data_IF_510950679796
#
_entry.id   IF_510950679796
#
_cell.length_a   1.000
_cell.length_b   1.000
_cell.length_c   1.000
_cell.angle_alpha   90.00
_cell.angle_beta   90.00
_cell.angle_gamma   90.00
#
_symmetry.space_group_name_H-M   'P 1'
#
loop_
_entity.id
_entity.type
_entity.pdbx_description
1 polymer ?
#
# COMPACT_ATOMS: atom_id res chain seq x y z
N UNK A 1 92.10 -17.73 27.56
CA UNK A 1 90.76 -16.96 26.91
C UNK A 1 91.38 -15.60 26.11
N UNK A 2 90.86 -15.70 24.91
CA UNK A 2 91.17 -14.69 24.10
C UNK A 2 90.37 -13.47 24.44
N UNK A 3 90.54 -12.83 24.50
CA UNK A 3 90.10 -11.04 24.43
C UNK A 3 89.70 -10.70 23.85
N UNK A 4 88.36 -10.79 22.83
CA UNK A 4 87.75 -9.98 22.14
C UNK A 4 87.80 -9.05 22.38
N UNK A 5 88.83 -7.74 20.69
CA UNK A 5 89.05 -6.64 20.68
C UNK A 5 87.55 -5.65 20.15
N UNK A 6 87.99 -5.24 20.94
CA UNK A 6 86.95 -3.56 21.12
C UNK A 6 86.33 -3.20 19.49
N UNK A 7 87.79 -3.60 18.93
CA UNK A 7 87.11 -3.39 17.21
C UNK A 7 85.32 -4.32 16.50
N UNK A 8 86.20 -5.75 17.45
CA UNK A 8 85.30 -6.77 16.92
C UNK A 8 83.68 -6.59 17.37
N UNK A 9 83.28 -5.90 18.75
CA UNK A 9 82.08 -5.34 19.22
C UNK A 9 81.70 -4.53 18.72
N UNK A 10 82.02 -3.58 17.98
CA UNK A 10 81.79 -2.32 17.60
C UNK A 10 81.05 -3.15 15.87
N UNK A 11 82.00 -3.50 15.58
CA UNK A 11 81.69 -4.29 14.29
C UNK A 11 80.37 -5.00 14.03
N UNK A 12 79.98 -5.80 15.34
CA UNK A 12 79.00 -6.56 15.36
C UNK A 12 77.26 -5.94 15.24
N UNK A 13 77.30 -4.47 16.29
CA UNK A 13 76.52 -3.39 16.56
C UNK A 13 76.33 -3.25 15.59
N UNK A 14 77.19 -2.55 14.17
CA UNK A 14 77.07 -2.42 12.93
C UNK A 14 76.01 -2.46 12.10
N UNK A 15 76.87 -4.69 12.18
CA UNK A 15 75.83 -4.98 11.55
C UNK A 15 74.70 -6.02 11.57
N UNK A 16 74.58 -5.85 13.07
CA UNK A 16 73.08 -5.91 13.88
C UNK A 16 72.30 -4.80 13.80
N UNK A 17 72.41 -3.85 13.77
CA UNK A 17 71.78 -2.00 13.15
C UNK A 17 71.30 -2.73 11.55
N UNK A 18 71.79 -2.61 10.84
CA UNK A 18 72.30 -2.49 9.56
C UNK A 18 71.07 -3.92 8.91
N UNK A 19 71.24 -4.67 9.91
CA UNK A 19 70.18 -6.41 9.63
C UNK A 19 68.74 -5.56 10.39
N UNK A 20 68.81 -5.31 11.34
CA UNK A 20 67.08 -4.65 11.55
C UNK A 20 66.90 -3.61 10.77
N UNK A 21 67.94 -2.75 10.16
CA UNK A 21 66.95 -1.97 9.56
C UNK A 21 66.72 -1.97 7.87
N UNK A 22 67.38 -3.23 7.13
CA UNK A 22 66.82 -3.82 6.28
C UNK A 22 65.76 -4.87 6.27
N UNK A 23 65.48 -5.72 7.47
CA UNK A 23 64.52 -5.92 7.83
C UNK A 23 63.46 -5.11 7.59
N UNK A 24 63.58 -3.83 8.31
CA UNK A 24 62.37 -2.90 8.36
C UNK A 24 62.00 -2.56 7.18
N UNK A 25 62.84 -1.89 5.89
CA UNK A 25 62.97 -1.92 5.21
C UNK A 25 62.44 -2.85 3.98
N UNK A 26 62.82 -3.89 4.38
CA UNK A 26 61.91 -5.38 3.33
C UNK A 26 60.53 -5.05 3.68
N UNK A 27 60.18 -4.62 5.02
CA UNK A 27 58.91 -5.58 5.73
C UNK A 27 58.27 -3.71 4.84
N UNK A 28 58.73 -2.89 4.90
CA UNK A 28 58.05 -1.65 4.20
C UNK A 28 57.84 -1.91 2.88
N UNK A 29 58.37 -2.19 2.15
CA UNK A 29 58.39 -2.12 0.57
C UNK A 29 57.20 -3.85 0.52
N UNK A 30 57.32 -4.81 1.40
CA UNK A 30 56.12 -5.56 1.09
C UNK A 30 54.52 -4.97 1.45
N UNK A 31 54.58 -4.06 2.46
CA UNK A 31 53.63 -3.26 2.70
C UNK A 31 53.15 -2.36 1.46
N UNK A 32 53.93 -2.15 1.12
CA UNK A 32 53.49 -0.86 -0.11
C UNK A 32 53.08 -1.70 -1.57
N UNK A 33 53.57 -3.06 -1.76
CA UNK A 33 53.99 -3.95 -2.64
C UNK A 33 52.13 -4.42 -2.30
N UNK A 34 51.82 -4.48 -0.86
CA UNK A 34 50.56 -5.24 -0.97
C UNK A 34 49.54 -4.13 -0.76
N UNK A 35 49.80 -2.98 -0.09
CA UNK A 35 48.84 -1.53 -0.27
C UNK A 35 48.56 -1.31 -2.23
N UNK A 36 49.75 -1.23 -2.61
CA UNK A 36 49.46 -1.32 -4.02
C UNK A 36 48.29 -2.28 -4.89
N UNK A 37 48.93 -3.58 -4.51
CA UNK A 37 47.91 -4.79 -5.09
C UNK A 37 46.39 -4.71 -4.41
N UNK A 38 46.21 -4.26 -3.56
CA UNK A 38 44.80 -4.23 -3.04
C UNK A 38 44.18 -3.22 -3.62
N UNK A 39 45.07 -1.70 -4.01
CA UNK A 39 44.03 -0.41 -4.48
C UNK A 39 43.95 -0.71 -6.33
N UNK A 40 44.99 -1.57 -6.48
CA UNK A 40 45.14 -0.98 -8.11
C UNK A 40 44.83 -2.77 -8.99
N UNK A 41 44.86 -3.71 -8.09
CA UNK A 41 44.22 -5.04 -8.86
C UNK A 41 43.07 -5.46 -8.29
N UNK A 42 43.03 -5.31 -7.02
CA UNK A 42 41.76 -5.38 -6.35
C UNK A 42 40.91 -4.79 -5.55
N UNK A 43 41.02 -3.74 -6.27
CA UNK A 43 39.97 -2.26 -6.36
C UNK A 43 38.98 -2.84 -6.06
N UNK A 44 38.27 -2.93 -7.46
CA UNK A 44 36.56 -3.17 -8.38
C UNK A 44 36.40 -4.14 -6.98
N UNK A 45 37.08 -5.50 -6.57
CA UNK A 45 36.90 -6.47 -6.26
C UNK A 45 36.14 -6.01 -4.67
N UNK A 46 36.52 -5.25 -3.80
CA UNK A 46 36.91 -5.00 -2.52
C UNK A 46 35.74 -4.21 -2.47
N UNK A 47 35.57 -2.77 -3.23
CA UNK A 47 34.23 -1.86 -3.73
C UNK A 47 33.42 -2.95 -3.82
N UNK A 48 33.04 -3.83 -4.75
CA UNK A 48 32.05 -4.68 -4.61
C UNK A 48 31.33 -5.05 -3.58
N UNK A 49 32.04 -6.16 -2.68
CA UNK A 49 32.34 -6.60 -1.31
C UNK A 49 31.14 -5.45 -0.46
N UNK A 50 32.39 -4.54 -0.31
CA UNK A 50 31.85 -3.64 0.21
C UNK A 50 30.55 -2.30 0.02
N UNK A 51 30.16 -2.37 -1.05
CA UNK A 51 28.86 -2.12 -1.78
C UNK A 51 27.83 -3.11 -1.28
N UNK A 52 28.05 -4.33 -1.92
CA UNK A 52 27.14 -5.49 -1.44
C UNK A 52 26.42 -5.33 0.16
N UNK A 53 27.41 -5.10 0.95
CA UNK A 53 27.59 -5.25 2.26
C UNK A 53 26.39 -3.79 3.18
N UNK A 54 26.62 -2.88 1.98
CA UNK A 54 26.13 -1.32 2.75
C UNK A 54 25.24 -0.86 2.05
N UNK A 55 25.36 -1.44 0.80
CA UNK A 55 24.06 -0.67 -0.14
C UNK A 55 22.63 -1.49 -0.22
N UNK A 56 21.83 -1.27 0.19
CA UNK A 56 20.29 -1.77 -0.43
C UNK A 56 19.50 -0.96 -1.03
N UNK A 57 18.49 -1.84 -1.81
CA UNK A 57 17.79 -0.82 -2.81
C UNK A 57 16.75 -0.94 -1.56
N UNK A 58 16.16 0.40 -2.20
CA UNK A 58 14.73 0.26 -1.02
C UNK A 58 13.80 0.97 -1.94
N UNK A 59 12.67 0.52 -1.95
CA UNK A 59 11.29 0.97 -2.71
C UNK A 59 10.81 1.84 -2.67
N UNK A 60 10.45 3.34 -3.52
CA UNK A 60 9.66 4.26 -3.14
C UNK A 60 8.56 3.82 -3.16
N UNK A 61 7.53 4.36 -2.84
CA UNK A 61 5.99 3.98 -3.09
C UNK A 61 5.34 5.04 -3.97
N UNK A 62 4.84 4.78 -4.61
CA UNK A 62 4.08 5.62 -5.88
C UNK A 62 2.65 5.79 -5.19
N UNK A 63 2.25 7.42 -5.54
CA UNK A 63 1.02 7.53 -5.21
C UNK A 63 -0.45 6.70 -6.41
N UNK A 64 -1.10 6.53 -5.77
CA UNK A 64 -2.07 5.66 -6.08
C UNK A 64 -3.35 6.97 -6.73
N UNK A 65 -3.30 6.80 -8.26
CA UNK A 65 -4.32 7.82 -8.86
C UNK A 65 -5.64 8.07 -8.57
N UNK A 66 -6.35 9.65 -8.29
CA UNK A 66 -7.77 9.72 -7.64
C UNK A 66 -8.81 9.38 -8.71
N UNK A 67 -9.80 8.77 -7.85
CA UNK A 67 -10.94 8.61 -8.48
C UNK A 67 -11.99 9.78 -7.94
N UNK A 68 -12.71 10.59 -9.20
CA UNK A 68 -13.27 11.84 -8.82
C UNK A 68 -14.42 11.70 -9.78
N UNK A 69 -15.69 12.23 -9.31
CA UNK A 69 -16.89 12.90 -9.70
C UNK A 69 -16.60 13.21 -11.35
N UNK A 70 -18.03 13.58 -11.72
CA UNK A 70 -18.14 14.11 -13.15
C UNK A 70 -17.68 15.47 -12.96
N UNK A 71 -17.51 16.64 -12.18
CA UNK A 71 -17.13 17.85 -11.95
C UNK A 71 -15.49 17.92 -10.95
N UNK A 72 -14.91 16.64 -10.90
CA UNK A 72 -13.46 16.69 -9.91
C UNK A 72 -13.63 16.43 -9.03
N UNK A 73 -14.77 16.40 -8.02
CA UNK A 73 -14.64 16.09 -6.67
C UNK A 73 -14.12 14.61 -6.58
N UNK A 74 -13.61 14.80 -5.67
CA UNK A 74 -12.86 13.52 -5.08
C UNK A 74 -13.57 12.66 -4.33
N UNK A 75 -13.74 11.14 -5.09
CA UNK A 75 -14.53 10.26 -4.64
C UNK A 75 -13.54 9.11 -3.97
N UNK A 76 -12.23 8.76 -4.11
CA UNK A 76 -11.19 8.63 -3.28
C UNK A 76 -9.66 8.83 -3.97
N UNK A 77 -9.36 9.08 -2.46
CA UNK A 77 -7.92 9.89 -2.61
C UNK A 77 -6.63 8.75 -1.92
N UNK A 78 -5.41 9.11 -2.02
CA UNK A 78 -4.44 8.74 -1.30
C UNK A 78 -3.53 9.60 -0.52
N UNK A 79 -4.01 9.30 0.68
CA UNK A 79 -3.37 10.32 2.27
C UNK A 79 -2.10 9.46 2.12
N UNK A 80 -0.27 10.64 2.16
CA UNK A 80 0.57 9.85 3.42
C UNK A 80 0.05 9.73 4.54
N UNK A 81 0.53 8.37 5.02
CA UNK A 81 0.92 8.11 6.10
C UNK A 81 2.20 7.27 6.55
N UNK A 82 2.12 7.62 8.05
CA UNK A 82 3.76 6.81 8.15
C UNK A 82 3.02 5.31 9.17
N UNK A 83 4.36 4.30 8.64
CA UNK A 83 4.54 3.17 9.36
C UNK A 83 5.89 2.90 10.12
N UNK A 84 5.56 2.65 11.45
CA UNK A 84 6.66 2.09 12.28
C UNK A 84 7.04 0.76 12.36
N UNK A 85 8.37 0.40 11.56
CA UNK A 85 8.94 -0.40 11.73
C UNK A 85 10.34 -0.67 12.09
N UNK A 86 11.13 -2.15 12.51
CA UNK A 86 12.20 -2.17 13.26
C UNK A 86 12.72 -3.48 13.22
N UNK A 87 13.96 -3.85 13.60
CA UNK A 87 14.80 -4.98 13.55
C UNK A 87 14.75 -5.53 14.86
N UNK A 88 13.90 -6.73 14.80
CA UNK A 88 13.31 -7.76 15.81
C UNK A 88 14.33 -7.71 16.82
N UNK A 89 15.32 -8.70 16.60
CA UNK A 89 16.58 -8.84 17.29
C UNK A 89 17.21 -7.88 18.14
N UNK A 90 17.00 -6.55 17.57
CA UNK A 90 17.55 -5.21 19.21
C UNK A 90 16.51 -4.58 19.50
N UNK A 91 15.69 -4.69 18.75
CA UNK A 91 14.13 -3.77 19.76
C UNK A 91 13.42 -5.10 20.65
N UNK A 92 13.93 -6.34 20.81
CA UNK A 92 13.82 -7.31 21.48
C UNK A 92 14.87 -7.13 22.87
N UNK A 93 16.17 -6.38 23.04
CA UNK A 93 16.79 -6.40 23.67
C UNK A 93 16.06 -4.91 24.75
N UNK A 94 15.25 -4.14 24.36
CA UNK A 94 14.88 -3.05 24.62
C UNK A 94 13.10 -3.33 25.62
N UNK A 95 12.86 -4.47 26.00
CA UNK A 95 11.49 -4.24 26.10
C UNK A 95 10.52 -3.79 27.00
N UNK A 96 11.63 -2.42 28.23
CA UNK A 96 10.96 -1.55 29.03
C UNK A 96 10.57 -0.38 27.67
N UNK A 97 11.32 0.11 26.62
CA UNK A 97 11.24 1.27 25.83
C UNK A 97 10.05 1.02 24.72
N UNK A 98 9.51 -0.74 24.48
CA UNK A 98 8.45 -1.29 24.05
C UNK A 98 6.97 -1.47 24.28
N UNK A 99 7.12 -1.00 25.78
CA UNK A 99 6.04 -0.70 26.70
C UNK A 99 5.58 0.43 26.91
N UNK A 100 6.60 1.36 26.48
CA UNK A 100 6.34 2.87 26.59
C UNK A 100 5.80 2.87 24.60
N UNK A 101 6.47 2.18 23.77
CA UNK A 101 5.67 2.74 22.40
C UNK A 101 4.55 1.67 22.52
N UNK A 102 4.14 0.99 22.59
CA UNK A 102 2.79 0.66 22.79
C UNK A 102 1.79 1.26 23.78
N UNK A 103 2.20 1.93 24.64
CA UNK A 103 0.88 3.04 25.31
C UNK A 103 1.22 4.06 24.87
N UNK A 104 1.76 4.50 23.91
CA UNK A 104 1.46 6.14 22.64
C UNK A 104 0.80 5.17 21.38
N UNK A 105 0.45 4.14 20.85
CA UNK A 105 0.34 3.34 20.09
C UNK A 105 -1.37 3.05 20.15
N UNK A 106 -1.39 3.03 21.40
CA UNK A 106 -2.65 2.40 21.88
C UNK A 106 -2.72 0.88 21.90
N UNK A 107 -1.67 -0.33 22.07
CA UNK A 107 -2.05 -1.35 21.32
C UNK A 107 -1.59 -1.99 23.24
N UNK A 108 -1.69 -3.12 23.11
CA UNK A 108 -1.04 -4.15 24.35
C UNK A 108 0.21 -4.32 24.77
N UNK A 109 1.35 -4.12 25.24
CA UNK A 109 2.19 -4.15 25.37
C UNK A 109 3.09 -5.47 25.49
N UNK A 110 2.16 -6.68 26.32
CA UNK A 110 2.66 -7.42 26.47
C UNK A 110 2.62 -8.82 25.08
N UNK A 111 1.44 -8.37 24.47
CA UNK A 111 1.32 -8.62 23.08
C UNK A 111 2.31 -7.70 22.04
N UNK A 112 2.50 -6.93 22.03
CA UNK A 112 3.77 -6.66 21.13
C UNK A 112 4.86 -6.83 21.46
N UNK A 113 5.95 -7.32 22.77
CA UNK A 113 6.77 -8.02 23.21
C UNK A 113 6.73 -8.97 22.92
N UNK A 114 5.47 -9.48 22.89
CA UNK A 114 5.67 -11.27 22.34
C UNK A 114 6.25 -11.02 21.04
N UNK A 115 5.15 -10.53 20.23
CA UNK A 115 5.08 -10.52 18.49
C UNK A 115 7.04 -10.43 18.40
N UNK A 116 7.56 -9.28 18.63
CA UNK A 116 8.82 -9.10 18.46
C UNK A 116 9.65 -10.61 19.01
N UNK A 117 9.78 -10.68 20.33
CA UNK A 117 10.50 -12.37 20.24
C UNK A 117 10.18 -13.55 19.56
N UNK A 118 8.78 -13.38 19.05
CA UNK A 118 8.73 -14.40 17.86
C UNK A 118 9.48 -14.46 16.70
N UNK A 119 9.31 -12.96 16.24
CA UNK A 119 10.13 -12.51 14.93
C UNK A 119 11.30 -12.60 14.95
N UNK A 120 12.14 -11.83 15.89
CA UNK A 120 13.65 -12.07 16.83
C UNK A 120 14.05 -13.68 16.68
N UNK A 121 13.05 -14.74 17.68
CA UNK A 121 13.30 -16.23 17.13
C UNK A 121 13.52 -16.93 16.06
N UNK A 122 12.78 -16.20 14.74
CA UNK A 122 12.59 -16.85 13.42
C UNK A 122 13.98 -16.24 12.69
N UNK A 123 14.64 -15.26 13.11
CA UNK A 123 15.78 -14.73 12.70
C UNK A 123 15.23 -13.14 11.57
N UNK A 124 14.07 -12.87 12.03
CA UNK A 124 13.74 -12.05 10.62
C UNK A 124 14.75 -10.72 11.25
N UNK A 125 14.83 -10.10 10.02
CA UNK A 125 15.52 -8.67 10.14
C UNK A 125 14.46 -7.44 9.82
N UNK A 126 13.37 -7.66 9.64
CA UNK A 126 12.38 -6.58 9.41
C UNK A 126 11.36 -7.29 9.91
N UNK A 127 10.47 -6.14 10.71
CA UNK A 127 8.76 -6.49 11.36
C UNK A 127 8.17 -5.02 11.59
N UNK A 128 6.80 -4.91 11.21
CA UNK A 128 6.48 -3.82 11.43
C UNK A 128 6.19 -3.80 12.84
N UNK A 129 5.88 -2.38 13.20
CA UNK A 129 5.08 -2.90 14.58
C UNK A 129 3.68 -1.88 14.72
N UNK A 130 3.62 -0.79 13.97
CA UNK A 130 2.18 -0.36 14.01
C UNK A 130 2.03 0.25 12.58
N UNK A 131 1.18 -0.54 11.14
CA UNK A 131 1.29 0.63 9.91
C UNK A 131 0.19 1.42 10.27
N UNK A 132 -0.26 2.99 9.40
CA UNK A 132 -0.98 3.81 9.06
C UNK A 132 -1.27 4.20 10.49
N UNK A 133 0.08 4.81 11.07
CA UNK A 133 0.02 5.79 12.64
C UNK A 133 -0.11 7.36 11.60
N UNK A 134 -0.98 8.11 12.21
CA UNK A 134 -1.22 9.33 12.00
C UNK A 134 0.52 9.85 12.41
N UNK A 135 1.01 10.91 11.74
CA UNK A 135 2.23 11.35 12.07
C UNK A 135 2.44 12.44 13.58
N UNK A 136 1.67 12.51 13.50
CA UNK A 136 1.54 13.26 15.36
C UNK A 136 1.80 12.27 16.29
N UNK A 137 1.17 10.56 16.04
CA UNK A 137 1.67 9.85 17.03
C UNK A 137 2.87 9.28 16.68
N UNK A 138 3.27 9.48 15.37
CA UNK A 138 4.90 8.81 15.33
C UNK A 138 5.79 10.06 15.73
N UNK A 139 5.87 11.12 15.71
CA UNK A 139 6.49 12.03 16.22
C UNK A 139 6.58 11.84 18.17
N UNK A 140 5.80 11.56 18.72
CA UNK A 140 5.58 11.24 19.99
C UNK A 140 6.63 9.63 19.96
N UNK A 141 6.30 8.54 19.22
CA UNK A 141 7.16 7.55 19.40
C UNK A 141 8.55 7.82 18.98
N UNK A 142 8.87 8.87 17.74
CA UNK A 142 10.16 9.12 17.49
C UNK A 142 11.03 9.88 18.68
N UNK A 143 10.10 10.70 19.42
CA UNK A 143 10.97 11.16 20.73
C UNK A 143 11.96 10.91 21.75
N UNK A 144 11.29 9.53 21.82
CA UNK A 144 11.72 8.69 22.72
C UNK A 144 13.02 8.13 22.52
N UNK A 145 13.53 8.35 20.98
CA UNK A 145 14.67 8.11 20.27
C UNK A 145 15.23 6.36 20.43
N UNK A 146 14.14 5.75 19.85
CA UNK A 146 14.71 4.23 20.55
C UNK A 146 15.41 3.94 19.40
N UNK A 147 16.65 3.08 19.56
CA UNK A 147 17.51 2.42 18.29
C UNK A 147 17.02 1.75 17.58
N UNK A 148 17.32 1.34 16.34
CA UNK A 148 16.51 0.44 15.62
C UNK A 148 15.09 0.57 14.96
N UNK A 149 14.23 1.59 15.77
CA UNK A 149 12.86 1.94 15.50
C UNK A 149 12.74 2.92 14.58
N UNK A 150 12.46 2.73 13.47
CA UNK A 150 12.68 3.41 11.98
C UNK A 150 10.87 3.60 11.68
N UNK A 151 10.84 4.95 10.50
CA UNK A 151 9.68 5.26 10.21
C UNK A 151 9.83 5.04 8.56
N UNK A 152 8.45 4.71 7.59
CA UNK A 152 8.03 4.87 6.68
C UNK A 152 7.14 5.51 6.14
N UNK A 153 7.27 6.16 4.91
CA UNK A 153 6.25 6.61 4.44
C UNK A 153 5.50 5.82 3.56
N UNK A 154 3.83 5.33 3.97
CA UNK A 154 3.21 4.79 3.00
C UNK A 154 2.00 5.76 2.83
N UNK A 155 1.00 5.30 2.03
CA UNK A 155 -0.21 5.73 1.46
C UNK A 155 -1.28 4.95 2.17
N UNK A 156 -2.34 5.71 2.59
CA UNK A 156 -3.55 5.15 3.02
C UNK A 156 -4.72 5.74 2.19
N UNK A 157 -5.22 4.96 1.87
CA UNK A 157 -6.59 4.89 0.74
C UNK A 157 -7.85 5.80 1.70
N UNK A 158 -8.53 6.60 1.20
CA UNK A 158 -9.58 7.39 1.78
C UNK A 158 -10.53 7.42 1.14
N UNK A 159 -11.61 7.76 1.29
CA UNK A 159 -12.91 7.80 0.40
C UNK A 159 -13.71 8.44 1.22
N UNK A 160 -13.99 9.98 0.64
CA UNK A 160 -14.41 11.11 1.53
C UNK A 160 -16.57 10.48 1.37
N UNK A 161 -16.77 9.86 0.48
CA UNK A 161 -18.43 9.63 0.54
C UNK A 161 -18.40 8.42 1.52
N UNK A 162 -17.39 8.07 1.92
CA UNK A 162 -18.01 6.56 3.26
C UNK A 162 -18.97 5.71 2.32
N UNK A 163 -20.44 5.30 2.94
CA UNK A 163 -20.37 3.99 1.89
C UNK A 163 -21.65 4.52 1.24
N UNK A 164 -21.85 5.94 1.27
CA UNK A 164 -22.43 6.27 -0.05
C UNK A 164 -22.23 5.64 -1.48
N UNK A 165 -21.02 5.64 -1.48
CA UNK A 165 -20.50 5.19 -2.80
C UNK A 165 -19.59 4.18 -3.08
N UNK A 166 -19.59 3.06 -1.43
CA UNK A 166 -18.62 1.73 -1.41
C UNK A 166 -19.18 1.16 -2.37
N UNK A 167 -20.36 0.47 -2.75
CA UNK A 167 -20.25 -0.59 -3.63
C UNK A 167 -19.87 -0.35 -4.91
N UNK A 168 -19.64 0.76 -5.67
CA UNK A 168 -19.22 1.53 -6.71
C UNK A 168 -17.97 2.00 -6.87
N UNK A 169 -17.36 2.39 -6.20
CA UNK A 169 -15.61 2.19 -5.35
C UNK A 169 -14.88 1.64 -5.51
N UNK A 170 -15.56 0.77 -4.55
CA UNK A 170 -14.95 -0.38 -3.45
C UNK A 170 -13.77 0.09 -2.90
N UNK A 171 -13.00 -0.38 -2.18
CA UNK A 171 -11.73 -0.60 -1.60
C UNK A 171 -10.93 -0.95 -1.63
N UNK A 172 -9.36 -0.72 -1.29
CA UNK A 172 -8.50 -1.19 -0.98
C UNK A 172 -7.80 -2.32 -0.04
N UNK A 173 -6.78 -2.80 -0.35
CA UNK A 173 -6.24 -3.49 0.98
C UNK A 173 -5.39 -2.66 2.09
N UNK A 174 -4.29 -3.22 2.98
CA UNK A 174 -3.12 -2.49 3.03
C UNK A 174 -2.16 -2.23 2.40
N UNK A 175 -2.16 -3.21 1.66
CA UNK A 175 -0.60 -2.66 0.31
C UNK A 175 -1.48 -1.58 -0.06
N UNK A 176 -2.18 -1.16 -0.62
CA UNK A 176 -3.08 -0.38 -1.70
C UNK A 176 -3.07 -1.05 -3.15
N UNK A 177 -4.21 -2.12 -2.67
CA UNK A 177 -4.04 -3.03 -3.74
C UNK A 177 -5.38 -3.25 -4.19
N UNK A 178 -5.98 -2.77 -5.41
CA UNK A 178 -7.63 -2.62 -5.21
C UNK A 178 -8.54 -4.38 -4.98
N UNK A 179 -9.49 -4.17 -4.17
CA UNK A 179 -10.11 -5.56 -3.80
C UNK A 179 -11.48 -5.37 -4.27
N UNK A 180 -12.14 -4.65 -4.35
CA UNK A 180 -13.56 -4.18 -4.20
C UNK A 180 -14.09 -3.07 -5.58
N UNK A 181 -15.14 -3.02 -5.97
CA UNK A 181 -15.41 -2.68 -7.04
C UNK A 181 -14.57 -1.72 -8.26
N UNK A 182 -14.61 -0.42 -8.63
CA UNK A 182 -13.31 0.09 -9.49
C UNK A 182 -12.29 0.33 -8.95
N UNK A 183 -12.07 0.03 -7.72
CA UNK A 183 -10.42 -0.17 -7.16
C UNK A 183 -9.85 -1.11 -8.09
N UNK A 184 -10.66 -1.84 -7.94
CA UNK A 184 -10.30 -3.59 -8.08
C UNK A 184 -10.29 -3.62 -9.98
N UNK A 185 -11.44 -3.13 -10.56
CA UNK A 185 -11.50 -3.33 -12.29
C UNK A 185 -10.34 -2.90 -12.58
N UNK A 186 -9.72 -1.04 -12.44
CA UNK A 186 -9.31 -0.27 -12.52
C UNK A 186 -7.33 -0.38 -11.87
N UNK A 187 -7.25 -1.41 -11.49
CA UNK A 187 -6.13 -1.25 -10.19
C UNK A 187 -4.91 -1.24 -10.88
N UNK A 188 -4.48 -2.12 -11.96
CA UNK A 188 -3.49 -1.53 -13.36
C UNK A 188 -3.00 -0.14 -13.64
N UNK A 189 -4.58 0.64 -13.76
CA UNK A 189 -4.57 2.31 -14.05
C UNK A 189 -4.21 2.80 -12.97
N UNK A 190 -4.81 2.64 -11.84
CA UNK A 190 -4.40 3.64 -10.73
C UNK A 190 -3.56 3.35 -9.81
N UNK A 191 -2.59 2.16 -9.46
CA UNK A 191 -1.28 1.70 -9.09
C UNK A 191 -0.56 2.60 -8.80
N UNK A 192 0.04 3.11 -10.18
CA UNK A 192 1.41 3.20 -10.79
C UNK A 192 2.58 2.03 -10.18
N UNK A 193 3.43 2.64 -10.95
CA UNK A 193 4.87 1.97 -10.69
C UNK A 193 5.51 2.43 -9.65
N UNK A 194 6.19 1.51 -8.62
CA UNK A 194 6.85 2.25 -7.57
C UNK A 194 8.24 2.18 -7.98
N UNK A 195 9.18 3.61 -7.47
CA UNK A 195 10.20 3.67 -7.67
C UNK A 195 11.02 3.26 -7.05
N UNK A 196 12.31 3.32 -6.91
CA UNK A 196 13.43 2.31 -6.12
C UNK A 196 14.99 3.60 -6.10
N UNK A 197 15.78 3.76 -4.83
CA UNK A 197 16.82 4.40 -5.07
C UNK A 197 17.49 3.13 -4.11
N UNK A 198 18.35 3.54 -3.85
CA UNK A 198 19.96 2.73 -3.78
C UNK A 198 20.44 3.91 -1.85
N UNK A 199 20.48 3.03 -1.10
CA UNK A 199 20.56 3.74 0.18
C UNK A 199 21.63 3.09 0.97
N UNK A 200 22.87 3.77 1.39
CA UNK A 200 23.89 3.38 2.30
C UNK A 200 23.22 3.15 3.68
N UNK A 201 23.50 1.72 4.18
CA UNK A 201 23.36 1.55 5.84
C UNK A 201 24.71 1.49 6.56
N UNK A 202 24.72 2.43 7.78
CA UNK A 202 25.70 1.87 8.82
C UNK A 202 25.67 0.41 9.28
N UNK A 203 26.46 0.36 10.01
CA UNK A 203 26.13 -1.11 10.96
C UNK A 203 25.33 -1.47 11.75
N UNK A 204 24.56 0.09 11.68
CA UNK A 204 23.51 0.31 12.92
C UNK A 204 22.31 -0.20 12.29
N UNK A 205 22.26 -0.21 10.90
CA UNK A 205 21.14 -0.16 10.40
C UNK A 205 20.53 1.34 9.78
N UNK A 206 21.56 2.21 10.37
CA UNK A 206 20.69 3.64 9.65
C UNK A 206 20.96 4.05 8.54
N UNK A 207 19.85 5.12 7.66
CA UNK A 207 20.66 4.95 6.52
C UNK A 207 21.73 6.44 6.97
N UNK A 208 22.68 6.79 5.63
CA UNK A 208 23.65 7.50 5.76
C UNK A 208 23.51 7.87 4.40
N UNK A 209 23.40 9.08 4.34
CA UNK A 209 23.28 10.17 3.73
C UNK A 209 23.94 10.47 1.86
N UNK A 210 23.54 9.95 0.97
CA UNK A 210 23.68 9.47 -0.34
C UNK A 210 22.64 9.03 -1.22
N UNK A 211 22.11 9.83 -1.84
CA UNK A 211 20.72 8.71 -2.55
C UNK A 211 21.20 8.69 -3.90
N UNK A 212 20.89 7.93 -4.35
CA UNK A 212 21.33 7.96 -6.41
C UNK A 212 19.71 7.24 -5.91
N UNK A 213 18.72 8.24 -6.83
CA UNK A 213 17.76 7.80 -7.50
C UNK A 213 17.70 6.73 -8.60
N UNK A 214 17.32 4.93 -8.44
CA UNK A 214 17.42 4.35 -9.41
C UNK A 214 16.74 4.46 -10.54
N UNK A 215 15.40 4.28 -9.89
CA UNK A 215 14.45 4.67 -10.80
C UNK A 215 13.00 5.33 -10.39
N UNK A 216 13.12 6.32 -10.83
CA UNK A 216 11.99 7.35 -10.20
C UNK A 216 10.54 6.80 -10.26
N UNK A 217 9.67 6.94 -9.02
CA UNK A 217 8.30 6.31 -9.28
C UNK A 217 7.64 7.29 -9.97
N UNK A 218 6.80 6.22 -10.70
CA UNK A 218 5.40 7.07 -11.54
C UNK A 218 4.47 7.07 -10.86
N UNK A 219 3.56 7.92 -10.29
CA UNK A 219 1.99 7.89 -10.03
C UNK A 219 1.12 7.47 -10.83
N UNK A 220 0.19 6.52 -10.12
CA UNK A 220 -1.06 6.59 -11.03
C UNK A 220 -1.69 7.24 -11.50
N UNK A 221 -2.36 6.48 -12.49
CA UNK A 221 -2.99 7.71 -13.48
C UNK A 221 -4.61 7.94 -12.39
N UNK A 222 -4.95 9.57 -13.06
CA UNK A 222 -6.73 9.62 -12.03
C UNK A 222 -7.53 8.86 -13.08
N UNK A 223 -8.60 8.63 -12.57
CA UNK A 223 -9.76 8.27 -13.23
C UNK A 223 -10.58 8.97 -12.83
N UNK A 224 -11.87 10.09 -13.82
CA UNK A 224 -12.97 10.69 -13.42
C UNK A 224 -14.19 9.75 -14.05
N UNK A 225 -15.02 9.55 -13.51
CA UNK A 225 -16.56 8.67 -13.31
C UNK A 225 -17.50 9.87 -14.04
N UNK A 226 -18.57 9.13 -14.78
CA UNK A 226 -19.97 9.83 -14.71
C UNK A 226 -20.87 10.30 -13.43
N UNK A 227 -20.41 9.77 -12.39
CA UNK A 227 -21.28 9.71 -11.11
C UNK A 227 -21.08 11.31 -10.73
N UNK A 228 -22.26 11.65 -10.31
CA UNK A 228 -22.38 13.04 -9.72
C UNK A 228 -22.36 12.75 -8.27
N UNK A 229 -21.27 13.20 -7.57
CA UNK A 229 -21.33 12.93 -5.75
C UNK A 229 -22.43 13.38 -5.36
N UNK A 230 -23.14 14.61 -5.74
CA UNK A 230 -24.35 15.30 -4.80
C UNK A 230 -25.36 14.01 -5.06
N UNK A 231 -25.98 13.57 -6.17
CA UNK A 231 -26.98 12.72 -6.63
C UNK A 231 -26.68 11.31 -5.75
N UNK A 232 -25.68 10.85 -5.86
CA UNK A 232 -25.22 9.62 -5.93
C UNK A 232 -25.60 9.43 -4.16
N UNK A 233 -25.17 10.88 -3.36
CA UNK A 233 -25.89 10.98 -1.73
C UNK A 233 -27.16 11.09 -1.91
N UNK A 234 -27.71 12.30 -2.36
CA UNK A 234 -29.14 11.95 -2.30
C UNK A 234 -30.07 10.43 -2.34
N UNK A 235 -29.23 9.81 -3.52
CA UNK A 235 -29.79 8.30 -4.06
C UNK A 235 -29.85 7.66 -2.80
N UNK A 236 -28.30 7.47 -2.64
CA UNK A 236 -27.86 6.60 -1.00
C UNK A 236 -28.95 7.23 0.30
N UNK A 237 -29.14 8.51 0.48
CA UNK A 237 -30.29 8.58 1.80
C UNK A 237 -31.68 8.41 1.42
N UNK A 238 -32.32 8.62 0.02
CA UNK A 238 -33.56 8.07 -0.35
C UNK A 238 -33.72 6.03 -0.03
N UNK A 239 -32.55 5.83 -0.70
CA UNK A 239 -32.26 4.44 -0.70
C UNK A 239 -32.86 3.82 0.69
N UNK A 240 -31.43 4.29 1.76
CA UNK A 240 -31.98 3.96 3.15
C UNK A 240 -33.22 4.50 4.48
N UNK A 241 -33.50 5.40 3.82
CA UNK A 241 -35.58 5.92 3.94
C UNK A 241 -36.24 5.07 3.34
N UNK A 242 -36.09 4.55 1.90
CA UNK A 242 -37.16 3.10 1.57
C UNK A 242 -37.07 1.90 2.09
N UNK A 243 -35.84 1.37 2.76
CA UNK A 243 -35.58 0.35 2.94
C UNK A 243 -36.07 0.06 4.55
N UNK A 244 -35.37 1.38 5.13
CA UNK A 244 -36.12 1.03 6.26
C UNK A 244 -37.68 1.53 6.89
N UNK A 245 -38.55 2.59 6.30
CA UNK A 245 -39.82 2.82 6.07
C UNK A 245 -40.41 1.63 5.87
N UNK A 246 -40.58 0.74 4.89
CA UNK A 246 -40.48 -0.76 4.46
C UNK A 246 -40.28 -1.78 4.72
N UNK A 247 -39.35 -1.67 5.89
CA UNK A 247 -38.45 -3.10 6.27
C UNK A 247 -38.11 -4.04 5.43
N UNK A 248 -37.39 -3.00 4.11
CA UNK A 248 -37.22 -4.37 3.39
C UNK A 248 -35.59 -4.85 3.47
N UNK A 249 -35.22 -5.66 3.31
CA UNK A 249 -33.99 -7.00 3.89
C UNK A 249 -32.96 -5.96 2.44
N UNK A 250 -33.29 -5.40 1.59
CA UNK A 250 -32.47 -5.00 0.33
C UNK A 250 -32.60 -3.99 -0.88
N UNK A 251 -32.36 -3.12 -0.79
CA UNK A 251 -32.55 -2.22 -2.30
C UNK A 251 -31.50 -1.92 -2.96
N UNK A 252 -31.81 -1.27 -4.44
CA UNK A 252 -30.81 -0.81 -5.19
C UNK A 252 -31.51 0.66 -5.82
N UNK A 253 -30.64 1.17 -5.89
CA UNK A 253 -31.17 2.26 -7.25
C UNK A 253 -29.64 2.46 -7.78
N UNK A 254 -30.27 3.18 -9.61
CA UNK A 254 -29.62 3.39 -10.33
C UNK A 254 -29.84 4.14 -11.11
N UNK A 255 -29.75 5.70 -11.41
CA UNK A 255 -29.60 6.87 -11.62
C UNK A 255 -28.58 6.93 -13.25
N UNK A 256 -29.54 6.94 -14.24
CA UNK A 256 -28.27 6.99 -15.63
C UNK A 256 -29.23 8.37 -16.45
N UNK A 257 -28.31 9.00 -17.23
CA UNK A 257 -29.21 9.82 -18.22
C UNK A 257 -29.37 9.13 -19.68
N UNK A 258 -30.56 9.46 -19.90
CA UNK A 258 -31.58 8.68 -21.12
C UNK A 258 -30.97 9.11 -22.07
N UNK A 259 -29.58 9.83 -22.50
CA UNK A 259 -29.57 10.61 -23.77
C UNK A 259 -28.01 9.70 -24.15
N UNK A 260 -27.15 9.94 -22.65
CA UNK A 260 -25.51 9.44 -23.04
C UNK A 260 -25.71 8.23 -22.44
N UNK A 261 -26.63 7.14 -21.52
CA UNK A 261 -26.55 6.37 -20.78
C UNK A 261 -25.32 6.05 -19.80
N UNK A 262 -24.97 7.22 -19.57
CA UNK A 262 -24.08 7.55 -18.44
C UNK A 262 -24.54 7.49 -17.17
N UNK A 263 -24.23 6.79 -15.93
CA UNK A 263 -24.59 6.10 -14.77
C UNK A 263 -24.16 7.18 -13.78
N UNK A 264 -25.14 7.75 -13.41
CA UNK A 264 -25.36 9.07 -12.67
C UNK A 264 -24.54 9.21 -11.06
N UNK A 265 -25.49 8.15 -10.49
CA UNK A 265 -25.77 7.08 -8.92
C UNK A 265 -25.96 6.07 -9.56
N UNK A 266 -25.67 5.01 -8.29
CA UNK A 266 -25.47 3.71 -8.26
C UNK A 266 -25.56 3.48 -6.62
N UNK A 267 -26.88 3.27 -6.09
CA UNK A 267 -26.41 2.85 -4.53
C UNK A 267 -26.99 1.83 -4.33
N UNK A 268 -26.76 0.71 -3.01
CA UNK A 268 -27.00 -0.45 -2.90
C UNK A 268 -27.21 -0.42 -1.39
N UNK A 269 -28.12 -1.52 -0.61
CA UNK A 269 -28.33 -1.22 0.95
C UNK A 269 -28.44 -2.96 0.97
N UNK A 270 -27.87 -3.80 2.16
CA UNK A 270 -26.74 -2.67 2.80
C UNK A 270 -25.70 -2.50 2.40
N UNK A 271 -25.35 -1.48 2.62
CA UNK A 271 -24.16 -0.31 2.66
C UNK A 271 -22.70 -0.88 3.69
N UNK A 272 -21.82 -0.67 3.73
CA UNK A 272 -20.64 -0.68 4.23
C UNK A 272 -19.84 0.52 4.10
N UNK A 273 -18.88 0.94 5.20
CA UNK A 273 -17.69 2.15 5.08
C UNK A 273 -16.33 1.34 4.90
N UNK A 274 -16.03 1.86 3.37
CA UNK A 274 -15.17 1.75 2.94
C UNK A 274 -13.60 1.84 4.03
N UNK A 275 -13.64 3.13 4.84
CA UNK A 275 -12.86 3.71 5.79
C UNK A 275 -12.08 2.65 6.80
N UNK A 276 -13.55 2.24 7.52
CA UNK A 276 -13.41 0.97 8.28
C UNK A 276 -13.20 -0.72 7.87
N UNK A 277 -11.55 -0.95 7.92
CA UNK A 277 -12.04 -2.20 7.93
C UNK A 277 -12.79 -3.14 8.09
N UNK A 278 -13.27 -3.41 9.21
CA UNK A 278 -14.16 -3.97 10.57
C UNK A 278 -15.62 -4.37 9.82
N UNK A 279 -16.49 -3.02 9.20
CA UNK A 279 -17.10 -2.91 8.09
C UNK A 279 -17.46 -3.70 7.04
N UNK A 280 -16.22 -4.30 6.27
CA UNK A 280 -16.05 -4.75 4.98
C UNK A 280 -16.04 -6.28 5.01
N UNK A 281 -17.09 -6.80 6.12
CA UNK A 281 -17.92 -8.40 6.14
C UNK A 281 -19.30 -9.16 5.87
N UNK A 282 -19.56 -10.02 5.88
CA UNK A 282 -20.73 -10.14 6.25
C UNK A 282 -21.66 -10.39 4.51
N UNK A 283 -21.07 -10.12 3.55
CA UNK A 283 -22.24 -10.01 2.31
C UNK A 283 -22.48 -8.69 1.37
N UNK A 284 -22.03 -7.54 2.61
CA UNK A 284 -22.29 -6.33 2.33
C UNK A 284 -21.87 -5.37 1.06
N UNK A 285 -20.53 -6.12 0.98
CA UNK A 285 -20.02 -5.97 -0.19
C UNK A 285 -20.56 -6.06 -1.59
N UNK A 286 -21.24 -7.08 -1.82
CA UNK A 286 -22.21 -6.88 -2.54
C UNK A 286 -22.72 -6.14 -3.58
N UNK A 287 -22.28 -5.68 -5.00
CA UNK A 287 -22.96 -4.73 -5.85
C UNK A 287 -24.28 -5.04 -6.16
N UNK A 288 -25.12 -5.14 -5.29
CA UNK A 288 -26.84 -5.21 -5.66
C UNK A 288 -27.04 -5.22 -6.96
N UNK A 289 -26.95 -4.27 -7.49
CA UNK A 289 -27.23 -3.49 -8.55
C UNK A 289 -26.72 -4.00 -9.88
N UNK A 290 -26.08 -4.69 -9.86
CA UNK A 290 -24.86 -5.61 -10.63
C UNK A 290 -24.94 -6.99 -10.71
N UNK A 291 -25.31 -7.87 -9.26
CA UNK A 291 -25.51 -8.71 -9.34
C UNK A 291 -26.52 -9.92 -9.03
N UNK A 292 -27.13 -9.27 -8.67
CA UNK A 292 -28.47 -9.25 -7.92
C UNK A 292 -29.45 -10.01 -9.02
N UNK A 293 -30.39 -10.85 -9.67
CA UNK A 293 -31.38 -11.11 -10.35
C UNK A 293 -32.74 -11.20 -9.78
N UNK A 294 -33.53 -10.56 -10.44
CA UNK A 294 -34.94 -10.64 -9.57
C UNK A 294 -35.90 -10.73 -10.78
N UNK A 295 -37.02 -11.21 -10.19
CA UNK A 295 -38.13 -11.29 -11.33
C UNK A 295 -39.28 -10.09 -11.32
N UNK A 296 -38.81 -9.30 -12.60
CA UNK A 296 -39.28 -8.00 -12.77
C UNK A 296 -40.84 -8.10 -13.27
N UNK A 297 -41.63 -8.85 -13.06
CA UNK A 297 -42.64 -8.95 -13.44
C UNK A 297 -43.22 -7.51 -14.82
N UNK A 298 -44.49 -7.05 -14.14
CA UNK A 298 -44.73 -6.02 -15.10
C UNK A 298 -43.96 -4.96 -15.39
N UNK A 299 -42.55 -4.74 -14.89
CA UNK A 299 -41.70 -3.97 -15.08
C UNK A 299 -40.97 -4.41 -17.02
N UNK A 300 -41.05 -5.74 -17.40
CA UNK A 300 -40.73 -5.54 -18.64
C UNK A 300 -41.91 -5.92 -19.62
N UNK A 301 -43.10 -4.86 -19.34
CA UNK A 301 -44.06 -4.65 -20.42
C UNK A 301 -43.41 -3.71 -21.19
N UNK A 302 -42.90 -2.62 -20.53
CA UNK A 302 -42.26 -1.54 -21.31
C UNK A 302 -41.59 -1.61 -22.54
N UNK A 303 -40.32 -2.80 -22.32
CA UNK A 303 -39.54 -3.23 -23.23
C UNK A 303 -39.80 -4.29 -24.08
N UNK A 304 -41.15 -4.94 -23.72
CA UNK A 304 -42.01 -5.77 -24.49
C UNK A 304 -42.63 -4.77 -25.98
N UNK A 305 -42.68 -3.89 -25.26
CA UNK A 305 -43.77 -2.87 -26.26
C UNK A 305 -43.18 -2.23 -27.35
N UNK A 306 -41.87 -1.78 -26.36
CA UNK A 306 -40.72 -0.98 -27.35
C UNK A 306 -40.69 -1.67 -28.38
N UNK A 307 -39.95 -3.45 -28.52
CA UNK A 307 -39.92 -4.03 -28.87
C UNK A 307 -40.70 -4.42 -30.35
N UNK A 308 -41.74 -4.46 -29.99
CA UNK A 308 -42.73 -4.34 -30.95
C UNK A 308 -42.98 -3.23 -31.89
N UNK A 309 -42.94 -2.26 -31.07
CA UNK A 309 -42.56 -0.69 -31.85
C UNK A 309 -41.48 -0.88 -32.68
N UNK A 310 -40.59 -1.24 -32.37
CA UNK A 310 -38.79 -1.04 -33.31
C UNK A 310 -39.23 -1.72 -33.91
N UNK A 311 -40.01 -3.36 -34.20
CA UNK A 311 -39.87 -4.10 -35.32
C UNK A 311 -40.69 -3.44 -36.26
N UNK A 312 -41.36 -2.57 -36.19
CA UNK A 312 -42.36 -1.74 -37.15
C UNK A 312 -43.66 -2.50 -37.59
N UNK A 313 -43.53 -3.22 -36.93
CA UNK A 313 -45.28 -4.48 -37.44
C UNK A 313 -46.31 -3.49 -36.49
N UNK A 314 -46.55 -3.31 -35.30
CA UNK A 314 -47.18 -2.44 -34.85
C UNK A 314 -46.94 -1.23 -34.55
N UNK A 315 -47.86 0.11 -34.37
CA UNK A 315 -47.75 1.47 -34.25
C UNK A 315 -48.88 1.80 -32.66
N UNK A 316 -48.33 2.74 -32.35
CA UNK A 316 -49.13 3.05 -30.94
C UNK A 316 -50.04 3.19 -30.64
N UNK A 317 -51.02 3.46 -32.42
CA UNK A 317 -52.36 3.45 -32.77
C UNK A 317 -53.39 2.34 -32.98
N UNK A 318 -51.93 1.11 -33.45
CA UNK A 318 -52.79 -0.07 -33.33
C UNK A 318 -54.03 -0.65 -32.13
N UNK A 319 -55.47 -1.19 -32.22
CA UNK A 319 -56.01 -1.84 -31.86
C UNK A 319 -55.63 -3.10 -31.52
N UNK A 320 -55.65 -3.74 -30.20
CA UNK A 320 -55.53 -5.17 -30.28
C UNK A 320 -56.68 -5.43 -29.98
N UNK A 321 -57.26 -6.50 -30.75
CA UNK A 321 -58.69 -7.35 -30.26
C UNK A 321 -58.48 -8.31 -29.07
N UNK A 322 -59.24 -7.79 -27.98
CA UNK A 322 -59.43 -8.76 -26.61
C UNK A 322 -60.00 -9.97 -26.56
N UNK A 323 -60.76 -10.29 -27.74
CA UNK A 323 -62.33 -11.00 -27.63
C UNK A 323 -61.41 -12.38 -27.48
N UNK A 324 -62.29 -13.11 -26.44
CA UNK A 324 -64.27 -12.63 -26.16
C UNK A 324 -64.33 -12.17 -24.82
N UNK A 325 -63.26 -11.09 -24.87
CA UNK A 325 -64.09 -10.25 -23.65
C UNK A 325 -63.55 -10.64 -22.17
N UNK A 326 -62.46 -11.18 -21.81
CA UNK A 326 -61.94 -11.62 -20.36
C UNK A 326 -60.66 -12.08 -20.94
N UNK A 327 -59.60 -11.67 -20.13
CA UNK A 327 -58.61 -11.45 -20.43
C UNK A 327 -58.04 -12.43 -19.07
N UNK A 328 -57.49 -14.36 -18.67
CA UNK A 328 -56.84 -13.95 -17.71
C UNK A 328 -55.35 -13.95 -17.52
N UNK A 329 -55.03 -13.10 -16.44
CA UNK A 329 -53.75 -12.54 -15.96
C UNK A 329 -53.57 -13.52 -14.77
N UNK A 330 -52.19 -13.67 -14.71
CA UNK A 330 -51.46 -14.93 -13.55
C UNK A 330 -52.01 -13.99 -12.73
N UNK A 331 -52.59 -12.74 -12.07
CA UNK A 331 -53.36 -12.50 -10.50
C UNK A 331 -54.50 -13.48 -10.78
N UNK A 332 -54.99 -13.73 -11.39
CA UNK A 332 -56.30 -14.39 -11.34
C UNK A 332 -56.49 -16.24 -11.71
N UNK A 333 -55.04 -16.76 -11.66
CA UNK A 333 -54.48 -18.03 -11.40
C UNK A 333 -54.59 -18.35 -9.95
#
# INVERSE_FOLDING_TARGET
MKKRSRQDIQNNWGMRRNLVLFGFSALGVVLVLRATFLQVFDHDFYLGEGNARQQRTVEIASHRGKLTDRAGAPLAISTPIQTLWGVPSKLQAQPAAMLEVAAILGVDGATLNERIAKSASRGREFMYIKRHVPPQTVDKVMALRIADLSVKREYRRYYPSGSAASHLIGFTDIDDRGREGLEMAYDQWLSGKPGTRRVVRDLNGREITGMDVVESAVPGKDLRLSIDKQLQYFADRALVEAVNKNNAESASVVVMDVHTGEVMAMANFPSYNPNDMGDRSGGRQRNRSITDVFEPGSTMKPFTIAAALDSGDFKSEDIVFTSPGYYLSLIHI
#
